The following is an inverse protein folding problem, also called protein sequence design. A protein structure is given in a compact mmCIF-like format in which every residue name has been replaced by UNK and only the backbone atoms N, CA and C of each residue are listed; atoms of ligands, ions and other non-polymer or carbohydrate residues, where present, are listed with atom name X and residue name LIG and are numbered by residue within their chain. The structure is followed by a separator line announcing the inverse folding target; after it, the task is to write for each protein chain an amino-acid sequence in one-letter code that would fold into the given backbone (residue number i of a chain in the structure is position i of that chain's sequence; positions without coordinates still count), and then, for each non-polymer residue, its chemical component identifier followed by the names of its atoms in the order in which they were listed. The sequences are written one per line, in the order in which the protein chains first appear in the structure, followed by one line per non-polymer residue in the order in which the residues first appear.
data_IF_022458964390
#
_entry.id   IF_022458964390
#
_cell.length_a   1.000
_cell.length_b   1.000
_cell.length_c   1.000
_cell.angle_alpha   90.00
_cell.angle_beta   90.00
_cell.angle_gamma   90.00
#
_symmetry.space_group_name_H-M   'P 1'
#
loop_
_entity.id
_entity.type
_entity.pdbx_description
1 polymer ?
#
# COMPACT_ATOMS: atom_id res chain seq x y z
N UNK A 1 -8.77 6.56 26.50
CA UNK A 1 -7.71 5.86 26.04
C UNK A 1 -8.20 4.94 25.21
N UNK A 2 -9.67 4.10 24.87
CA UNK A 2 -9.91 2.99 24.17
C UNK A 2 -9.38 3.46 22.76
N UNK A 3 -10.04 5.23 22.44
CA UNK A 3 -9.64 5.24 20.76
C UNK A 3 -8.04 4.95 20.28
N UNK A 4 -7.21 5.67 21.20
CA UNK A 4 -6.28 5.43 20.98
C UNK A 4 -5.76 4.28 20.73
N UNK A 5 -5.96 2.92 21.67
CA UNK A 5 -5.73 1.17 21.37
C UNK A 5 -6.37 0.87 20.20
N UNK A 6 -7.30 1.51 19.72
CA UNK A 6 -7.73 1.01 18.82
C UNK A 6 -7.52 1.78 17.56
N UNK A 7 -6.87 2.94 17.49
CA UNK A 7 -6.25 3.55 16.44
C UNK A 7 -4.84 2.70 16.24
N UNK A 8 -3.77 2.80 17.26
CA UNK A 8 -2.70 1.68 17.23
C UNK A 8 -2.52 0.44 16.73
N UNK A 9 -3.97 -0.12 17.27
CA UNK A 9 -4.47 -1.50 16.16
C UNK A 9 -4.55 -1.56 15.35
N UNK A 10 -5.37 -0.46 14.59
CA UNK A 10 -5.59 -0.01 13.40
C UNK A 10 -3.96 -0.09 12.28
N UNK A 11 -3.30 0.74 12.46
CA UNK A 11 -2.22 0.99 11.89
C UNK A 11 -1.47 0.16 11.19
N UNK A 12 -1.60 -1.13 12.32
CA UNK A 12 -0.66 -2.38 12.24
C UNK A 12 -1.47 -3.42 10.58
N UNK A 13 -2.65 -2.73 10.68
CA UNK A 13 -3.40 -3.51 9.72
C UNK A 13 -3.26 -2.88 8.50
N UNK A 14 -2.85 -1.62 8.68
CA UNK A 14 -2.91 -0.52 7.25
C UNK A 14 -1.86 0.08 7.22
N UNK A 15 -0.99 -0.49 6.66
CA UNK A 15 0.55 -0.06 6.63
C UNK A 15 0.96 0.91 5.31
N UNK A 16 0.90 1.83 5.01
CA UNK A 16 0.67 3.03 3.87
C UNK A 16 2.41 2.15 3.50
N UNK A 17 2.34 1.90 2.52
CA UNK A 17 4.20 1.54 1.40
C UNK A 17 5.07 0.51 2.69
N UNK A 18 4.48 -0.63 2.92
CA UNK A 18 4.85 -1.35 4.16
C UNK A 18 5.42 -0.80 5.68
N UNK A 19 4.99 0.52 5.52
CA UNK A 19 5.24 1.25 7.07
C UNK A 19 4.47 1.75 7.76
N UNK A 20 4.05 1.28 9.36
CA UNK A 20 2.58 1.67 9.94
C UNK A 20 2.58 3.77 9.91
N UNK A 21 1.81 3.44 10.01
CA UNK A 21 1.13 4.85 9.79
C UNK A 21 1.01 5.72 11.25
N UNK A 22 1.87 6.81 11.84
CA UNK A 22 1.83 7.70 12.73
C UNK A 22 0.82 8.27 12.90
N UNK A 23 0.25 7.30 14.63
CA UNK A 23 -1.16 8.04 15.04
C UNK A 23 -1.00 9.42 15.49
N UNK A 24 -1.59 10.42 15.21
CA UNK A 24 -1.76 11.87 15.58
C UNK A 24 -2.82 12.09 16.39
N UNK A 25 -3.14 12.65 17.43
CA UNK A 25 -4.09 13.11 18.22
C UNK A 25 -4.09 14.74 18.46
N UNK A 26 -4.93 15.00 17.90
CA UNK A 26 -4.59 17.03 18.12
C UNK A 26 -6.13 17.33 18.70
N UNK A 27 -5.64 17.82 19.63
CA UNK A 27 -6.35 18.46 21.03
C UNK A 27 -6.64 19.91 20.48
N UNK A 28 -7.73 20.16 19.85
CA UNK A 28 -8.42 21.81 19.71
C UNK A 28 -8.20 22.66 20.70
N UNK A 29 -8.52 22.29 21.88
CA UNK A 29 -8.83 23.18 22.99
C UNK A 29 -7.82 23.00 24.17
N UNK A 30 -6.92 22.52 23.58
CA UNK A 30 -6.04 21.77 25.02
C UNK A 30 -5.82 20.22 25.05
N UNK A 31 -5.00 19.69 25.97
CA UNK A 31 -4.93 18.67 26.67
C UNK A 31 -4.20 18.73 27.92
N UNK A 32 -4.94 17.87 29.05
CA UNK A 32 -3.86 17.77 30.79
C UNK A 32 -2.74 17.11 30.40
N UNK A 33 -2.24 17.40 31.20
CA UNK A 33 -0.50 16.90 30.92
C UNK A 33 -0.45 15.35 31.92
N UNK A 34 -2.07 14.75 32.54
CA UNK A 34 -1.58 13.58 32.74
C UNK A 34 -2.03 12.92 31.40
N UNK A 35 -3.47 13.31 30.90
CA UNK A 35 -3.79 12.60 29.73
C UNK A 35 -3.22 12.75 28.44
N UNK A 36 -1.62 13.99 28.35
CA UNK A 36 -0.95 13.56 27.50
C UNK A 36 0.14 12.58 27.20
N UNK A 37 0.70 12.31 28.53
CA UNK A 37 1.62 11.54 29.23
C UNK A 37 1.47 10.11 29.13
N UNK A 38 -0.10 9.92 29.39
CA UNK A 38 -0.75 8.36 29.17
C UNK A 38 -0.75 8.07 27.60
N UNK A 39 -0.97 9.03 26.52
CA UNK A 39 -1.03 9.07 25.23
C UNK A 39 0.45 8.98 24.82
N UNK A 40 1.75 9.47 25.29
CA UNK A 40 2.53 9.61 24.83
C UNK A 40 3.47 7.95 25.36
N UNK A 41 2.82 7.34 26.37
CA UNK A 41 3.12 6.58 26.62
C UNK A 41 2.84 4.98 26.03
N UNK A 42 1.31 5.36 25.66
CA UNK A 42 0.86 4.61 24.51
C UNK A 42 1.58 4.63 23.23
N UNK A 43 2.57 5.45 22.43
CA UNK A 43 2.85 5.36 21.32
C UNK A 43 1.94 6.42 20.24
N UNK A 44 1.48 6.66 21.18
CA UNK A 44 0.33 8.62 20.29
C UNK A 44 1.86 9.47 19.96
N UNK A 45 1.50 10.52 19.16
CA UNK A 45 1.51 11.58 19.16
C UNK A 45 0.90 12.54 19.25
N UNK A 46 0.94 13.66 20.39
CA UNK A 46 -0.40 14.32 20.65
C UNK A 46 0.29 15.83 20.10
N UNK A 47 -0.97 16.63 19.21
CA UNK A 47 -0.66 17.52 19.21
C UNK A 47 -1.68 18.76 19.81
N UNK A 48 -1.42 19.96 20.44
CA UNK A 48 -2.20 20.83 21.12
C UNK A 48 -1.31 21.57 22.28
N UNK A 49 -2.29 22.50 22.78
CA UNK A 49 -2.00 23.54 23.82
C UNK A 49 -1.85 22.36 25.62
N UNK A 50 -1.28 22.40 26.16
CA UNK A 50 -1.19 21.86 27.39
C UNK A 50 -1.80 22.99 28.36
N UNK A 51 -2.93 22.29 28.77
CA UNK A 51 -3.98 22.84 29.99
C UNK A 51 -3.64 22.42 31.34
N UNK A 52 -3.40 23.07 32.24
CA UNK A 52 -3.35 22.99 33.73
C UNK A 52 -4.27 22.55 34.34
N UNK A 53 -4.36 21.69 35.01
CA UNK A 53 -5.57 20.79 35.86
C UNK A 53 -5.55 21.21 37.15
N UNK A 54 -6.46 21.72 38.09
CA UNK A 54 -6.76 22.01 39.30
C UNK A 54 -5.90 20.73 40.14
N UNK A 55 -5.36 20.73 41.56
CA UNK A 55 -5.19 19.49 42.08
C UNK A 55 -5.87 18.82 42.63
N UNK A 56 -7.23 19.47 42.51
CA UNK A 56 -8.74 18.44 42.91
C UNK A 56 -8.64 17.34 41.42
N UNK A 57 -8.62 17.84 40.04
CA UNK A 57 -9.06 16.94 39.30
C UNK A 57 -7.65 16.18 39.03
N UNK A 58 -6.48 16.45 39.26
CA UNK A 58 -5.34 15.54 39.44
C UNK A 58 -5.38 14.71 40.45
N UNK A 59 -5.45 14.38 41.01
CA UNK A 59 -6.02 13.37 42.05
C UNK A 59 -7.00 12.59 41.86
N UNK A 60 -8.04 12.88 41.27
CA UNK A 60 -9.41 11.61 40.37
C UNK A 60 -8.81 11.04 39.14
N UNK A 61 -7.51 11.55 38.59
CA UNK A 61 -6.88 10.94 37.58
C UNK A 61 -5.72 10.21 37.63
N UNK A 62 -5.35 10.07 38.81
CA UNK A 62 -3.89 9.01 39.22
C UNK A 62 -4.83 7.84 39.40
N UNK A 63 -5.91 7.30 40.38
CA UNK A 63 -6.95 6.36 40.47
C UNK A 63 -6.99 5.47 38.84
N UNK A 64 -6.87 5.88 37.85
CA UNK A 64 -7.41 5.22 36.47
C UNK A 64 -5.56 4.99 35.81
N UNK A 65 -4.72 5.17 36.43
CA UNK A 65 -3.85 4.16 35.93
C UNK A 65 -2.99 3.05 36.81
N UNK A 66 -2.89 1.94 36.37
CA UNK A 66 -2.16 0.59 37.50
C UNK A 66 -1.48 0.97 38.16
N UNK A 67 -1.23 1.29 39.14
CA UNK A 67 -0.12 1.44 39.82
C UNK A 67 0.88 0.38 39.26
N UNK A 68 2.90 0.64 39.30
CA UNK A 68 3.02 -0.34 38.40
C UNK A 68 3.50 -1.64 39.15
N UNK A 69 2.99 -2.50 38.61
CA UNK A 69 3.71 -4.26 38.57
C UNK A 69 4.78 -4.38 38.88
N UNK A 70 5.31 -4.73 39.81
CA UNK A 70 6.56 -4.71 40.64
C UNK A 70 7.26 -6.23 39.64
N UNK A 71 8.40 -5.69 39.22
CA UNK A 71 9.33 -6.89 38.44
C UNK A 71 9.25 -7.86 39.13
N UNK A 72 8.74 -9.15 38.40
CA UNK A 72 9.70 -10.34 38.81
C UNK A 72 8.51 -11.67 39.30
N UNK A 73 7.85 -12.09 38.20
CA UNK A 73 7.56 -13.73 38.23
C UNK A 73 6.60 -13.92 37.43
N UNK A 74 6.82 -14.36 36.29
CA UNK A 74 5.45 -14.59 34.91
C UNK A 74 5.96 -15.72 35.47
N UNK A 75 4.85 -16.94 35.75
CA UNK A 75 4.54 -18.39 35.64
C UNK A 75 3.21 -18.16 35.38
N UNK A 76 2.65 -18.75 34.27
CA UNK A 76 1.80 -19.28 33.59
C UNK A 76 0.44 -19.33 34.32
N UNK A 77 -0.38 -19.03 32.97
CA UNK A 77 -1.93 -19.57 32.97
C UNK A 77 -3.03 -19.32 33.79
N UNK A 78 -4.09 -18.76 33.89
CA UNK A 78 -5.26 -19.15 33.73
C UNK A 78 -6.69 -18.08 33.76
N UNK A 79 -6.89 -18.09 32.63
CA UNK A 79 -8.53 -16.88 32.18
C UNK A 79 -9.35 -17.52 32.87
N UNK A 80 -10.05 -16.13 34.24
CA UNK A 80 -10.81 -16.61 34.86
C UNK A 80 -12.01 -15.48 34.43
N UNK A 81 -13.00 -15.31 33.50
CA UNK A 81 -14.04 -14.88 33.36
C UNK A 81 -15.20 -16.00 34.11
N UNK A 82 -15.85 -15.12 34.60
CA UNK A 82 -16.76 -15.68 35.70
C UNK A 82 -17.83 -14.57 36.00
N UNK A 83 -18.40 -14.00 35.06
CA UNK A 83 -20.08 -14.35 35.60
C UNK A 83 -20.79 -13.95 35.92
N UNK A 84 -21.52 -12.80 36.33
CA UNK A 84 -22.77 -12.89 36.77
C UNK A 84 -24.34 -12.45 35.61
N UNK A 85 -25.54 -12.99 35.90
CA UNK A 85 -26.19 -13.53 35.20
C UNK A 85 -27.77 -12.78 35.50
N UNK A 86 -28.30 -12.37 34.52
CA UNK A 86 -29.90 -12.40 34.12
C UNK A 86 -30.71 -12.74 32.90
N UNK A 87 -31.18 -13.42 33.24
CA UNK A 87 -32.18 -14.48 32.30
C UNK A 87 -33.52 -13.22 32.36
N UNK A 88 -34.84 -13.31 30.96
CA UNK A 88 -35.00 -13.93 30.34
C UNK A 88 -35.93 -13.20 29.34
N UNK A 89 -36.15 -13.94 28.10
CA UNK A 89 -37.15 -14.10 27.21
C UNK A 89 -37.30 -13.73 26.37
N UNK A 90 -37.09 -14.27 25.05
CA UNK A 90 -37.42 -14.48 24.07
C UNK A 90 -38.91 -14.63 23.23
N UNK A 91 -39.72 -13.46 22.37
CA UNK A 91 -40.20 -14.97 21.04
C UNK A 91 -39.67 -13.97 19.75
N UNK A 92 -39.15 -14.99 19.17
CA UNK A 92 -39.44 -15.01 17.36
C UNK A 92 -39.98 -13.97 16.41
N UNK A 93 -39.53 -13.79 15.36
CA UNK A 93 -39.60 -13.47 13.93
C UNK A 93 -40.32 -12.49 12.97
N UNK A 94 -39.93 -12.11 12.23
CA UNK A 94 -40.13 -11.95 10.80
C UNK A 94 -40.31 -10.00 10.25
N UNK A 95 -39.13 -9.99 9.08
CA UNK A 95 -39.20 -9.31 7.92
C UNK A 95 -40.43 -7.95 7.98
N UNK A 96 -39.54 -6.35 8.01
CA UNK A 96 -39.81 -5.53 6.64
C UNK A 96 -39.13 -4.74 6.87
N UNK A 97 -38.91 -3.83 5.87
CA UNK A 97 -37.68 -2.48 5.69
C UNK A 97 -38.01 -1.68 6.16
N UNK A 98 -37.30 -0.32 6.34
CA UNK A 98 -37.54 0.79 6.51
C UNK A 98 -36.11 1.71 6.95
N UNK A 99 -35.80 3.15 6.40
CA UNK A 99 -34.56 3.70 6.21
C UNK A 99 -34.48 4.34 7.93
N UNK A 100 -33.11 4.36 8.46
CA UNK A 100 -32.70 5.59 9.59
C UNK A 100 -32.93 6.92 9.47
N UNK A 101 -34.51 7.14 10.15
CA UNK A 101 -35.07 8.15 10.94
C UNK A 101 -34.31 8.69 11.93
N UNK A 102 -33.41 10.26 11.87
CA UNK A 102 -32.89 11.22 12.58
C UNK A 102 -33.88 11.63 13.77
N UNK A 103 -33.10 11.10 14.62
CA UNK A 103 -33.01 11.41 16.58
C UNK A 103 -32.70 12.87 16.48
N UNK A 104 -33.83 13.62 16.80
CA UNK A 104 -33.48 15.11 17.60
C UNK A 104 -34.13 15.21 19.08
N UNK A 105 -33.37 15.75 20.08
CA UNK A 105 -34.27 15.75 21.24
C UNK A 105 -34.85 17.14 21.52
N UNK A 106 -35.72 16.97 22.20
CA UNK A 106 -37.00 18.09 22.72
C UNK A 106 -36.35 19.26 23.39
N UNK A 107 -36.95 20.31 23.26
CA UNK A 107 -36.39 21.59 24.19
C UNK A 107 -36.86 21.44 25.48
N UNK A 108 -35.44 22.01 26.39
CA UNK A 108 -35.88 22.89 27.16
C UNK A 108 -35.36 23.69 27.55
N UNK A 109 -36.40 25.16 27.61
CA UNK A 109 -35.84 26.70 27.67
C UNK A 109 -34.99 26.96 28.51
N UNK A 110 -33.76 27.34 28.89
CA UNK A 110 -33.49 28.14 30.07
C UNK A 110 -32.01 29.01 29.20
N UNK A 111 -32.55 30.35 28.63
CA UNK A 111 -31.62 31.47 28.22
C UNK A 111 -30.47 31.96 29.57
N UNK A 112 -29.58 32.05 29.18
CA UNK A 112 -28.53 33.07 29.74
C UNK A 112 -27.03 33.21 28.61
N UNK A 113 -27.28 33.79 27.95
CA UNK A 113 -26.40 35.34 27.25
C UNK A 113 -25.34 34.74 26.72
N UNK A 114 -25.00 34.65 25.94
CA UNK A 114 -24.00 35.20 24.95
C UNK A 114 -22.33 34.88 25.34
N UNK A 115 -21.64 34.00 24.18
CA UNK A 115 -20.75 34.35 23.49
C UNK A 115 -20.10 34.13 22.33
N UNK A 116 -18.90 34.83 22.02
CA UNK A 116 -18.84 35.07 20.18
C UNK A 116 -18.30 33.47 19.46
N UNK A 117 -18.54 33.30 18.50
CA UNK A 117 -18.25 32.59 18.16
C UNK A 117 -16.83 32.59 17.88
N UNK A 118 -15.85 31.44 17.89
CA UNK A 118 -14.82 31.19 18.39
C UNK A 118 -13.84 31.50 16.99
N UNK A 119 -12.87 32.73 16.91
CA UNK A 119 -12.13 32.66 15.72
C UNK A 119 -10.61 31.91 15.84
N UNK A 120 -10.23 31.22 14.87
CA UNK A 120 -8.71 30.08 15.14
C UNK A 120 -7.75 31.49 15.06
N UNK A 121 -6.92 31.42 16.14
CA UNK A 121 -6.01 31.87 16.40
C UNK A 121 -4.94 31.17 15.30
N UNK A 122 -4.31 32.36 14.23
CA UNK A 122 -2.97 32.47 13.86
C UNK A 122 -1.59 32.36 14.41
N UNK A 123 -0.76 31.41 14.04
CA UNK A 123 0.40 31.65 14.88
C UNK A 123 1.48 31.24 15.34
N UNK A 124 1.43 29.94 16.24
CA UNK A 124 2.48 29.73 17.09
C UNK A 124 3.30 29.04 16.92
N UNK A 125 4.21 28.97 16.09
CA UNK A 125 5.51 28.05 15.54
C UNK A 125 5.82 27.72 16.34
N UNK A 126 5.89 26.27 16.55
CA UNK A 126 6.85 25.71 17.49
C UNK A 126 7.19 24.46 16.05
N UNK A 127 8.67 25.04 15.83
CA UNK A 127 9.38 24.06 14.69
C UNK A 127 9.26 22.73 15.43
N UNK A 128 8.81 22.08 15.08
CA UNK A 128 8.87 20.18 15.29
C UNK A 128 9.27 19.88 14.12
N UNK A 129 10.96 19.82 14.19
CA UNK A 129 11.81 19.72 12.75
C UNK A 129 11.24 18.36 12.03
N UNK A 130 10.55 18.68 10.76
CA UNK A 130 9.77 17.33 10.25
C UNK A 130 11.25 16.40 9.57
N UNK A 131 11.84 16.01 10.39
CA UNK A 131 12.53 14.83 10.05
C UNK A 131 11.57 14.15 8.85
N UNK A 132 11.72 14.24 7.54
CA UNK A 132 11.09 13.28 6.76
C UNK A 132 12.33 12.21 6.94
N UNK A 133 12.61 11.10 7.17
CA UNK A 133 13.62 10.18 6.54
C UNK A 133 12.31 9.74 5.89
N UNK A 134 12.60 9.92 4.46
CA UNK A 134 11.60 9.25 3.61
C UNK A 134 12.16 7.84 3.56
N UNK A 135 11.85 6.93 4.03
CA UNK A 135 11.82 5.51 4.44
C UNK A 135 11.26 5.16 2.77
N UNK A 136 12.67 4.73 1.56
CA UNK A 136 11.89 4.47 0.46
C UNK A 136 12.04 3.17 0.17
N UNK A 137 11.56 2.77 0.16
CA UNK A 137 11.42 0.99 -0.03
C UNK A 137 12.64 0.49 -0.96
N UNK A 138 13.40 -0.36 -0.23
CA UNK A 138 14.97 -0.72 -1.08
C UNK A 138 15.02 -1.80 -1.85
N UNK A 139 13.95 -2.54 -1.64
CA UNK A 139 13.37 -3.89 -2.55
C UNK A 139 12.97 -3.54 -4.15
N UNK A 140 12.94 -4.33 -4.60
CA UNK A 140 11.96 -4.07 -5.67
C UNK A 140 11.26 -5.67 -6.01
N UNK A 141 10.36 -6.16 -6.42
CA UNK A 141 9.76 -7.25 -7.63
C UNK A 141 9.58 -6.89 -8.64
N UNK A 142 10.11 -7.75 -9.78
CA UNK A 142 10.00 -7.39 -11.09
C UNK A 142 9.03 -8.68 -11.54
N UNK A 143 7.90 -8.05 -12.12
CA UNK A 143 6.60 -8.41 -12.78
C UNK A 143 7.38 -9.19 -13.93
N UNK A 144 6.76 -10.23 -14.68
CA UNK A 144 7.05 -10.48 -16.13
C UNK A 144 6.88 -9.40 -17.11
N UNK A 145 6.00 -8.50 -17.17
CA UNK A 145 5.96 -7.74 -17.76
C UNK A 145 6.76 -6.32 -17.87
N UNK A 146 7.46 -6.35 -16.85
CA UNK A 146 8.99 -5.42 -16.49
C UNK A 146 10.08 -6.13 -17.11
N UNK A 147 10.09 -7.71 -17.03
CA UNK A 147 11.47 -8.20 -17.47
C UNK A 147 11.24 -7.88 -18.87
N UNK A 148 10.73 -8.08 -19.32
CA UNK A 148 10.39 -7.59 -21.15
C UNK A 148 10.48 -6.63 -21.57
N UNK A 149 10.34 -5.63 -20.96
CA UNK A 149 10.24 -3.86 -21.03
C UNK A 149 11.83 -3.77 -21.07
N UNK A 150 12.65 -4.33 -20.02
CA UNK A 150 13.96 -3.89 -19.58
C UNK A 150 14.61 -4.80 -21.01
N UNK A 151 14.51 -5.70 -21.14
CA UNK A 151 15.14 -6.76 -22.81
C UNK A 151 14.54 -6.42 -24.48
N UNK A 152 13.30 -5.88 -24.27
CA UNK A 152 12.50 -5.67 -25.69
C UNK A 152 13.70 -5.02 -26.58
N UNK A 153 13.49 -5.27 -27.98
CA UNK A 153 14.12 -4.60 -28.82
C UNK A 153 13.29 -3.42 -28.84
N UNK A 154 12.34 -2.77 -28.80
CA UNK A 154 11.28 -1.79 -29.00
C UNK A 154 12.39 -0.83 -27.99
N UNK A 155 12.47 -0.88 -26.87
CA UNK A 155 13.01 -0.09 -25.54
C UNK A 155 14.70 0.33 -25.90
N UNK A 156 15.11 -0.83 -26.89
CA UNK A 156 16.83 -0.66 -27.51
C UNK A 156 16.76 -0.69 -28.67
N UNK A 157 16.05 0.67 -29.00
CA UNK A 157 15.95 2.06 -30.45
C UNK A 157 15.32 0.97 -31.58
N UNK A 158 15.14 -0.01 -31.35
CA UNK A 158 14.14 -0.81 -32.56
C UNK A 158 12.63 -0.30 -32.62
N UNK A 159 12.05 0.93 -32.47
CA UNK A 159 11.05 1.25 -32.17
C UNK A 159 10.62 1.67 -33.89
N UNK A 160 11.79 1.91 -34.93
CA UNK A 160 11.08 2.92 -35.88
C UNK A 160 10.86 1.57 -37.10
N UNK A 161 10.12 0.36 -36.85
CA UNK A 161 9.99 -0.55 -37.29
C UNK A 161 8.12 -0.52 -37.29
N UNK A 162 7.70 -0.50 -38.89
CA UNK A 162 6.59 -1.05 -38.96
C UNK A 162 6.17 -2.39 -39.38
N UNK A 163 5.29 -3.04 -38.20
CA UNK A 163 4.85 -4.52 -37.95
C UNK A 163 3.79 -4.61 -38.74
N UNK A 164 3.53 -5.88 -39.31
CA UNK A 164 1.99 -6.23 -39.45
C UNK A 164 0.74 -6.48 -38.06
N UNK A 165 1.21 -6.14 -36.65
CA UNK A 165 0.19 -6.59 -35.69
C UNK A 165 0.04 -4.82 -34.95
N UNK A 166 -0.66 -4.65 -35.52
CA UNK A 166 -1.33 -3.07 -34.43
C UNK A 166 -0.99 -2.82 -33.36
N UNK A 167 -0.95 -3.95 -32.46
CA UNK A 167 -0.87 -3.64 -31.17
C UNK A 167 1.16 -2.99 -31.14
N UNK A 168 1.85 -3.85 -31.77
CA UNK A 168 3.49 -3.90 -31.66
C UNK A 168 3.45 -2.51 -32.33
N UNK A 169 2.72 -2.07 -33.96
CA UNK A 169 2.93 -0.66 -33.92
C UNK A 169 2.63 0.38 -33.09
N UNK A 170 1.36 0.47 -32.30
CA UNK A 170 0.98 1.43 -31.49
C UNK A 170 2.03 0.92 -29.98
N UNK A 171 2.55 0.10 -29.87
CA UNK A 171 3.42 0.06 -28.83
C UNK A 171 5.43 0.60 -29.16
N UNK A 172 5.61 0.61 -30.42
CA UNK A 172 6.91 1.33 -31.05
C UNK A 172 6.74 2.68 -30.92
N UNK A 173 5.22 3.09 -31.52
CA UNK A 173 5.02 4.83 -31.68
C UNK A 173 5.01 4.90 -30.37
N UNK A 174 4.13 4.44 -28.97
CA UNK A 174 4.32 4.90 -27.44
C UNK A 174 5.96 4.85 -27.08
N UNK A 175 7.12 3.99 -27.74
CA UNK A 175 8.69 4.41 -27.45
C UNK A 175 9.08 5.37 -28.15
N UNK A 176 8.52 5.69 -29.22
CA UNK A 176 9.01 6.87 -29.58
C UNK A 176 8.77 7.82 -28.95
N UNK A 177 7.55 8.41 -28.50
CA UNK A 177 7.42 9.16 -28.01
C UNK A 177 7.42 9.57 -26.04
N UNK A 178 7.55 8.22 -25.98
CA UNK A 178 8.26 8.48 -24.37
C UNK A 178 8.79 6.81 -24.45
N UNK A 179 9.95 6.80 -24.16
CA UNK A 179 10.90 5.23 -24.27
C UNK A 179 10.68 4.91 -22.13
N UNK A 180 10.78 4.06 -22.13
CA UNK A 180 10.09 3.19 -20.88
C UNK A 180 11.31 3.20 -20.02
N UNK A 181 13.11 2.96 -20.64
CA UNK A 181 14.27 2.39 -20.25
C UNK A 181 14.19 3.49 -19.28
N UNK A 182 14.28 4.66 -19.42
CA UNK A 182 14.77 5.92 -18.36
C UNK A 182 14.16 5.78 -17.05
N UNK A 183 13.03 5.52 -17.49
CA UNK A 183 12.06 5.62 -15.94
C UNK A 183 11.94 4.56 -15.42
N UNK A 184 12.25 3.30 -15.66
CA UNK A 184 12.74 2.17 -14.92
C UNK A 184 14.29 1.72 -14.11
N UNK A 185 15.19 2.58 -14.83
CA UNK A 185 16.50 2.33 -14.41
C UNK A 185 16.48 3.29 -13.63
N UNK A 186 15.94 4.83 -13.63
CA UNK A 186 15.62 5.65 -12.29
C UNK A 186 14.75 4.90 -11.31
N UNK A 187 14.09 4.31 -10.96
CA UNK A 187 13.57 3.51 -10.06
C UNK A 187 13.78 2.41 -9.52
N UNK A 188 14.85 1.77 -10.18
CA UNK A 188 16.08 0.54 -9.58
C UNK A 188 16.81 1.04 -9.65
N UNK A 189 17.54 1.98 -9.76
CA UNK A 189 18.72 2.58 -9.45
C UNK A 189 19.03 2.54 -7.34
N UNK A 190 20.19 1.84 -7.06
CA UNK A 190 20.48 1.64 -5.75
C UNK A 190 20.15 0.30 -5.27
N UNK A 191 18.72 0.20 -5.89
CA UNK A 191 17.97 -0.95 -5.04
C UNK A 191 18.19 -2.45 -5.28
N UNK A 192 17.64 -3.33 -4.79
CA UNK A 192 17.90 -4.85 -4.66
C UNK A 192 16.36 -5.46 -5.58
N UNK A 193 16.99 -6.13 -6.53
CA UNK A 193 15.89 -6.75 -7.67
C UNK A 193 15.69 -7.65 -7.37
N UNK A 194 14.27 -8.54 -7.41
CA UNK A 194 13.69 -9.65 -6.85
C UNK A 194 13.07 -10.18 -7.88
N UNK A 195 13.26 -11.37 -8.08
CA UNK A 195 12.15 -12.14 -8.93
C UNK A 195 11.65 -13.34 -8.47
N UNK A 196 10.33 -13.85 -8.54
CA UNK A 196 9.98 -15.10 -8.18
C UNK A 196 9.94 -16.14 -9.30
N UNK A 197 10.02 -17.42 -8.52
CA UNK A 197 10.24 -18.67 -9.34
C UNK A 197 9.17 -18.87 -10.50
N UNK A 198 8.09 -18.22 -9.95
CA UNK A 198 6.74 -18.40 -11.18
C UNK A 198 7.20 -17.26 -11.96
N UNK A 199 7.62 -16.10 -11.83
CA UNK A 199 7.51 -15.11 -12.63
C UNK A 199 9.04 -15.79 -13.74
N UNK A 200 10.16 -16.03 -12.97
CA UNK A 200 11.06 -16.69 -13.78
C UNK A 200 10.55 -17.54 -15.08
N UNK A 201 9.95 -18.48 -14.42
CA UNK A 201 9.41 -19.79 -15.18
C UNK A 201 8.98 -19.20 -16.42
N UNK A 202 7.63 -18.47 -15.99
CA UNK A 202 7.09 -18.01 -16.96
C UNK A 202 7.97 -17.02 -17.84
N UNK A 203 8.54 -16.06 -17.70
CA UNK A 203 9.48 -15.16 -18.46
C UNK A 203 10.29 -16.03 -19.47
N UNK A 204 10.83 -17.22 -18.67
CA UNK A 204 11.46 -18.31 -19.44
C UNK A 204 10.83 -18.80 -20.86
N UNK A 205 9.67 -19.28 -20.54
CA UNK A 205 8.68 -19.79 -21.42
C UNK A 205 8.52 -18.82 -22.59
N UNK A 206 8.09 -17.40 -22.25
CA UNK A 206 7.66 -16.38 -23.34
C UNK A 206 9.02 -15.99 -23.70
N UNK A 207 10.30 -16.24 -23.58
CA UNK A 207 11.50 -15.47 -24.49
C UNK A 207 12.12 -16.93 -25.12
N UNK A 208 11.85 -17.85 -25.12
CA UNK A 208 11.75 -19.09 -25.44
C UNK A 208 11.15 -19.43 -26.77
N UNK A 209 9.84 -18.86 -26.65
CA UNK A 209 9.09 -18.98 -27.45
C UNK A 209 9.28 -17.39 -28.62
N UNK A 210 9.14 -16.72 -28.23
CA UNK A 210 9.34 -15.39 -28.66
C UNK A 210 10.37 -14.28 -28.96
N UNK A 211 11.14 -14.55 -27.62
CA UNK A 211 12.20 -13.90 -27.90
C UNK A 211 13.52 -13.91 -29.20
N UNK A 212 13.72 -13.08 -29.93
CA UNK A 212 15.13 -12.89 -30.57
C UNK A 212 16.43 -13.43 -29.64
N UNK A 213 17.70 -13.13 -30.49
CA UNK A 213 19.06 -13.34 -30.04
C UNK A 213 19.37 -12.18 -28.66
N UNK A 214 19.28 -11.06 -29.45
CA UNK A 214 19.51 -10.11 -29.14
C UNK A 214 18.71 -9.27 -27.46
N UNK A 215 17.45 -9.97 -27.67
CA UNK A 215 16.52 -9.86 -26.21
C UNK A 215 17.06 -11.24 -25.68
N UNK A 216 17.43 -11.98 -25.65
CA UNK A 216 18.17 -13.29 -25.02
C UNK A 216 19.25 -12.83 -24.39
N UNK A 217 20.43 -12.47 -25.35
CA UNK A 217 21.65 -11.94 -24.52
C UNK A 217 21.35 -11.00 -23.48
N UNK A 218 20.56 -9.79 -23.56
CA UNK A 218 20.01 -8.80 -22.59
C UNK A 218 19.50 -9.79 -21.18
N UNK A 219 18.15 -10.74 -21.74
CA UNK A 219 17.94 -11.52 -20.93
C UNK A 219 19.11 -12.05 -19.82
N UNK A 220 19.69 -12.94 -20.24
CA UNK A 220 21.31 -13.22 -19.12
C UNK A 220 21.93 -12.34 -18.66
N UNK A 221 22.28 -11.08 -19.05
CA UNK A 221 22.89 -10.10 -18.24
C UNK A 221 21.97 -9.75 -17.18
N UNK A 222 20.41 -9.45 -17.43
CA UNK A 222 19.67 -9.26 -16.19
C UNK A 222 19.29 -10.00 -15.73
N UNK A 223 19.68 -11.11 -15.89
CA UNK A 223 19.42 -12.46 -14.83
C UNK A 223 20.75 -12.42 -13.96
N UNK A 224 21.88 -11.97 -14.30
CA UNK A 224 22.87 -12.01 -13.62
C UNK A 224 22.44 -11.06 -12.10
N UNK A 225 21.98 -10.45 -12.40
CA UNK A 225 21.56 -9.03 -11.18
C UNK A 225 20.42 -8.93 -10.54
N UNK A 226 19.93 -9.55 -10.62
CA UNK A 226 18.03 -10.55 -10.20
C UNK A 226 18.22 -11.48 -9.05
N UNK A 227 17.97 -11.29 -7.95
CA UNK A 227 17.69 -12.05 -6.88
C UNK A 227 16.40 -13.46 -7.38
N UNK A 228 16.74 -14.24 -6.87
CA UNK A 228 15.37 -15.24 -7.40
C UNK A 228 15.37 -15.56 -6.36
N UNK A 229 14.07 -15.63 -6.01
CA UNK A 229 12.80 -15.40 -4.70
C UNK A 229 12.34 -17.10 -4.94
N UNK A 230 11.95 -17.68 -3.91
CA UNK A 230 10.79 -18.74 -3.91
C UNK A 230 9.61 -17.89 -3.67
N UNK A 231 8.31 -18.87 -4.46
CA UNK A 231 7.45 -18.55 -4.37
C UNK A 231 6.75 -18.00 -3.08
N UNK A 232 6.49 -16.80 -2.41
CA UNK A 232 5.68 -17.16 -0.99
C UNK A 232 4.92 -16.19 -0.64
N UNK A 233 4.20 -16.30 -1.62
CA UNK A 233 3.01 -14.96 -1.22
C UNK A 233 2.12 -14.55 0.26
N UNK A 234 1.67 -13.30 0.46
CA UNK A 234 1.50 -12.81 1.44
C UNK A 234 0.64 -13.41 2.22
N UNK A 235 0.24 -13.24 3.69
CA UNK A 235 -1.22 -13.93 3.97
C UNK A 235 -2.49 -13.18 3.50
N UNK A 236 -2.44 -11.81 3.29
CA UNK A 236 -3.23 -10.75 2.67
C UNK A 236 -3.51 -11.10 0.96
N UNK A 237 -2.43 -11.83 0.24
CA UNK A 237 -2.84 -12.50 -0.47
C UNK A 237 -3.53 -13.79 -1.27
N UNK A 238 -3.05 -14.49 -0.28
CA UNK A 238 -5.13 -15.45 -0.10
C UNK A 238 -6.13 -15.12 -0.13
N UNK A 239 -6.61 -14.27 0.70
CA UNK A 239 -7.56 -13.60 0.53
C UNK A 239 -8.20 -13.21 -0.52
N UNK A 240 -7.69 -13.00 -1.47
CA UNK A 240 -8.28 -12.65 -2.54
C UNK A 240 -8.70 -14.17 -3.32
N UNK A 241 -10.32 -13.37 -4.23
CA UNK A 241 -10.91 -13.87 -4.05
C UNK A 241 -10.60 -14.23 -5.67
N UNK A 242 -10.46 -15.56 -6.34
CA UNK A 242 -10.45 -15.21 -8.08
C UNK A 242 -11.60 -15.11 -8.67
N UNK A 243 -10.92 -14.51 -10.19
CA UNK A 243 -12.07 -13.96 -10.85
C UNK A 243 -11.40 -13.74 -12.17
N UNK A 244 -11.94 -13.04 -13.22
CA UNK A 244 -11.87 -13.17 -14.64
C UNK A 244 -10.24 -12.13 -14.71
N UNK A 245 -10.38 -11.62 -14.10
CA UNK A 245 -9.10 -10.27 -13.82
C UNK A 245 -7.81 -10.42 -12.44
N UNK A 246 -8.14 -11.61 -11.57
CA UNK A 246 -7.63 -12.18 -10.64
C UNK A 246 -7.09 -13.64 -10.66
N UNK A 247 -6.13 -13.68 -11.63
CA UNK A 247 -6.21 -14.79 -12.06
C UNK A 247 -4.71 -15.76 -10.90
N UNK A 248 -4.84 -17.20 -10.64
CA UNK A 248 -3.29 -17.37 -9.52
C UNK A 248 -1.95 -16.76 -9.74
N UNK A 249 -1.70 -16.95 -11.10
CA UNK A 249 -0.33 -16.45 -11.43
C UNK A 249 0.46 -15.17 -10.82
N UNK A 250 -0.29 -13.50 -11.58
CA UNK A 250 -0.35 -12.62 -10.98
C UNK A 250 -0.54 -12.58 -9.31
N UNK A 251 -1.32 -13.37 -8.42
CA UNK A 251 -1.80 -13.54 -7.13
C UNK A 251 -0.49 -14.10 -6.59
N UNK A 252 0.65 -15.10 -7.12
CA UNK A 252 1.81 -15.28 -6.85
C UNK A 252 3.02 -14.77 -6.81
N UNK A 253 3.14 -13.54 -8.32
CA UNK A 253 4.21 -12.57 -8.41
C UNK A 253 3.84 -11.96 -7.39
N UNK A 254 2.46 -10.88 -7.62
CA UNK A 254 2.47 -9.75 -6.58
C UNK A 254 2.52 -10.15 -4.99
N UNK A 255 2.24 -11.25 -4.68
CA UNK A 255 1.72 -12.00 -3.47
C UNK A 255 3.61 -12.18 -2.54
N UNK A 256 4.09 -12.13 -3.93
CA UNK A 256 5.61 -12.92 -3.28
C UNK A 256 6.38 -11.27 -2.77
N UNK A 257 6.34 -10.39 -4.00
CA UNK A 257 7.14 -9.28 -3.68
C UNK A 257 5.99 -8.92 -2.38
N UNK A 258 4.68 -8.63 -2.44
CA UNK A 258 4.18 -7.92 -0.67
C UNK A 258 4.65 -9.02 0.53
N UNK A 259 4.91 -10.11 0.24
CA UNK A 259 5.76 -10.55 1.31
C UNK A 259 7.27 -10.29 1.77
N UNK A 260 7.68 -9.64 0.70
CA UNK A 260 9.16 -9.32 0.76
C UNK A 260 9.24 -7.66 1.14
N UNK A 261 7.97 -7.32 1.08
CA UNK A 261 7.64 -5.37 1.08
C UNK A 261 8.51 -4.79 -0.29
N UNK A 262 8.38 -5.46 -0.84
CA UNK A 262 8.86 -5.03 -1.88
C UNK A 262 7.90 -4.51 -3.59
N UNK A 263 8.21 -3.45 -3.61
CA UNK A 263 7.88 -2.91 -4.79
C UNK A 263 7.58 -3.78 -5.68
N UNK A 264 6.54 -3.53 -6.06
CA UNK A 264 6.11 -4.72 -7.68
C UNK A 264 5.63 -3.68 -8.71
N UNK A 265 7.48 -3.84 -9.65
CA UNK A 265 7.11 -3.25 -10.88
C UNK A 265 6.22 -4.05 -12.08
N UNK A 266 5.31 -3.21 -12.54
CA UNK A 266 4.67 -3.97 -13.76
C UNK A 266 3.94 -2.85 -14.56
N UNK A 267 3.17 -3.47 -15.93
CA UNK A 267 2.25 -3.22 -16.65
C UNK A 267 1.33 -3.62 -16.60
N UNK A 268 1.05 -4.45 -15.44
CA UNK A 268 -0.74 -5.36 -15.64
C UNK A 268 -1.09 -4.31 -14.55
N UNK A 269 -1.71 -3.47 -14.80
CA UNK A 269 -2.63 -2.65 -13.92
C UNK A 269 -3.76 -3.03 -13.60
N UNK A 270 -4.49 -4.06 -13.91
CA UNK A 270 -5.60 -4.43 -13.82
C UNK A 270 -5.93 -5.73 -12.91
N UNK A 271 -4.15 -6.08 -12.65
CA UNK A 271 -4.64 -6.93 -11.98
C UNK A 271 -4.52 -6.50 -10.46
N UNK A 272 -3.57 -5.52 -10.45
CA UNK A 272 -3.52 -4.55 -8.86
C UNK A 272 -5.19 -3.75 -8.61
N UNK A 273 -5.85 -3.57 -9.45
CA UNK A 273 -6.86 -2.83 -9.42
C UNK A 273 -7.96 -3.42 -9.08
N UNK A 274 -8.10 -4.93 -9.53
CA UNK A 274 -8.93 -5.83 -9.18
C UNK A 274 -8.48 -5.80 -7.89
N UNK A 275 -7.71 -6.39 -7.28
CA UNK A 275 -6.57 -6.64 -5.89
C UNK A 275 -7.50 -5.71 -4.82
N UNK A 276 -7.31 -4.29 -5.03
CA UNK A 276 -7.84 -3.25 -4.80
C UNK A 276 -8.94 -2.90 -4.06
N UNK A 277 -9.54 -3.45 -5.12
CA UNK A 277 -11.46 -3.61 -5.20
C UNK A 277 -11.95 -4.94 -4.21
N UNK A 278 -10.88 -5.77 -3.90
CA UNK A 278 -11.11 -6.51 -2.77
C UNK A 278 -10.22 -6.59 -1.61
N UNK A 279 -9.99 -5.26 -1.20
CA UNK A 279 -8.98 -4.91 -0.24
C UNK A 279 -8.01 -5.04 0.01
N UNK A 280 -7.25 -5.53 -1.10
CA UNK A 280 -5.85 -5.50 -1.10
C UNK A 280 -4.69 -4.35 -2.08
N UNK A 281 -4.61 -3.89 -1.28
CA UNK A 281 -3.54 -2.65 -1.85
C UNK A 281 -2.01 -2.90 -2.09
N UNK A 282 -1.62 -3.41 -3.05
CA UNK A 282 0.03 -3.59 -3.47
C UNK A 282 0.69 -2.53 -3.57
N UNK A 283 2.02 -2.09 -3.52
CA UNK A 283 2.55 -1.29 -3.60
C UNK A 283 3.32 -1.59 -4.80
N UNK A 284 2.91 -0.79 -5.77
CA UNK A 284 3.41 -0.92 -7.02
C UNK A 284 3.85 0.33 -7.92
N UNK A 285 4.90 -0.19 -8.90
CA UNK A 285 5.46 1.04 -10.00
C UNK A 285 5.01 0.47 -10.83
N UNK A 286 4.17 1.14 -11.58
CA UNK A 286 3.80 0.93 -13.03
C UNK A 286 4.33 1.70 -13.86
N UNK A 287 4.38 1.09 -15.06
CA UNK A 287 4.77 1.10 -16.26
C UNK A 287 4.33 0.54 -17.28
N UNK A 288 4.41 1.70 -18.94
CA UNK A 288 3.78 1.21 -20.26
C UNK A 288 4.41 0.16 -20.79
N UNK A 289 3.72 -0.80 -21.03
CA UNK A 289 4.05 -1.94 -21.63
C UNK A 289 4.52 -2.26 -23.12
N UNK A 290 5.53 -3.02 -23.24
CA UNK A 290 6.36 -2.84 -24.59
C UNK A 290 6.44 -4.57 -24.60
N UNK A 291 6.89 -5.07 -25.87
CA UNK A 291 6.40 -6.42 -26.35
C UNK A 291 7.90 -7.25 -26.69
N UNK A 292 8.17 -7.87 -26.66
CA UNK A 292 9.38 -8.93 -27.10
C UNK A 292 9.04 -8.87 -28.87
N UNK A 293 9.97 -8.14 -29.63
CA UNK A 293 9.40 -7.42 -31.45
C UNK A 293 10.95 -8.34 -32.53
N UNK A 294 11.83 -8.53 -31.67
CA UNK A 294 13.19 -9.27 -32.57
C UNK A 294 12.57 -10.12 -33.57
N UNK A 295 12.05 -10.90 -33.51
CA UNK A 295 11.73 -11.83 -34.42
C UNK A 295 10.83 -11.53 -35.55
N UNK A 296 9.87 -10.32 -34.85
CA UNK A 296 8.75 -10.21 -35.94
C UNK A 296 9.35 -9.25 -36.60
N UNK A 297 10.42 -8.72 -36.25
CA UNK A 297 10.96 -7.31 -37.17
C UNK A 297 11.80 -7.74 -38.94
N UNK A 298 11.87 -8.82 -38.60
CA UNK A 298 12.30 -9.63 -39.92
C UNK A 298 11.27 -9.85 -41.12
N UNK A 299 10.30 -9.17 -40.94
CA UNK A 299 8.94 -9.30 -41.53
C UNK A 299 8.35 -8.08 -41.53
N UNK A 300 9.02 -7.13 -40.91
CA UNK A 300 8.90 -5.63 -40.64
C UNK A 300 9.30 -4.58 -41.80
N UNK A 301 9.22 -3.74 -41.78
CA UNK A 301 9.05 -2.64 -42.63
C UNK A 301 10.35 -1.88 -42.06
N UNK A 302 11.04 -0.95 -42.22
CA UNK A 302 11.47 0.33 -41.67
C UNK A 302 10.45 1.60 -41.96
N UNK A 303 10.29 2.40 -41.04
CA UNK A 303 9.38 3.20 -41.00
C UNK A 303 9.44 4.55 -41.97
N UNK A 304 10.53 4.62 -42.42
CA UNK A 304 11.43 5.20 -43.48
C UNK A 304 11.12 5.00 -44.95
N UNK A 305 11.30 3.68 -45.14
CA UNK A 305 10.43 3.07 -46.16
C UNK A 305 9.40 2.96 -46.48
N UNK A 306 8.11 3.72 -45.65
CA UNK A 306 6.98 3.66 -45.67
C UNK A 306 6.35 5.45 -46.29
N UNK A 307 7.38 6.01 -45.97
CA UNK A 307 6.94 7.86 -46.25
C UNK A 307 7.36 7.65 -47.56
N UNK A 308 8.33 6.71 -48.13
CA UNK A 308 9.02 7.31 -49.40
C UNK A 308 7.88 6.38 -51.19
N UNK A 309 7.14 5.71 -50.76
CA UNK A 309 6.03 5.36 -51.05
C UNK A 309 4.54 5.39 -51.07
N UNK A 310 4.70 6.30 -50.80
CA UNK A 310 2.93 7.03 -51.10
C UNK A 310 3.04 8.63 -51.64
#
# INVERSE_FOLDING_TARGET
MDHADHFLHCRTHHPHEYVEPKVIFHFCQGVTPPLQKALIRLGVSVKGTLQPVCEDVQEKLRDTCPEECPEGECDNDVYCDSAENETVLEPSRQSDGGQPTRMAPSGGQSELTGTSPCKFPSDASSEVADTTVEDSIMTVNLDITTVICLISNLCHGHCNYVFQDAVLNFQAKQERNNAVLPSLHKFMQGKELLISETALRDFHSILATVGGEREKERARELLTRVTVVPDSPSPRTHLLKESGKIKGRPKVIFGTGDHHKAVTMTANTSFARAAANQGVNYVVFVHEPRALTEKKEKTAALLHDVDNTT
#
